data_IF_343897774719
#
_entry.id   IF_343897774719
#
_cell.length_a   1.000
_cell.length_b   1.000
_cell.length_c   1.000
_cell.angle_alpha   90.00
_cell.angle_beta   90.00
_cell.angle_gamma   90.00
#
_symmetry.space_group_name_H-M   'P 1'
#
loop_
_entity.id
_entity.type
_entity.pdbx_description
1 polymer ?
#
# COMPACT_ATOMS: atom_id res chain seq x y z
N UNK A 1 2.87 -11.57 -7.54
CA UNK A 1 2.85 -12.04 -8.66
C UNK A 1 3.98 -12.29 -9.82
N UNK A 2 4.47 -12.88 -10.27
CA UNK A 2 5.67 -12.62 -11.23
C UNK A 2 5.09 -13.05 -13.00
N UNK A 3 5.03 -14.39 -13.14
CA UNK A 3 4.62 -15.11 -14.36
C UNK A 3 3.14 -15.92 -14.56
N UNK A 4 2.37 -15.95 -13.25
CA UNK A 4 0.88 -15.90 -13.54
C UNK A 4 0.51 -15.35 -14.24
N UNK A 5 0.01 -16.01 -15.24
CA UNK A 5 -1.68 -15.67 -16.83
C UNK A 5 -2.64 -15.62 -16.33
N UNK A 6 -3.76 -14.74 -16.53
CA UNK A 6 -4.96 -14.77 -16.03
C UNK A 6 -5.77 -15.93 -15.60
N UNK A 7 -6.01 -16.67 -16.46
CA UNK A 7 -6.29 -17.70 -16.07
C UNK A 7 -6.16 -18.87 -14.97
N UNK A 8 -4.42 -18.72 -14.40
CA UNK A 8 -4.61 -19.31 -13.05
C UNK A 8 -4.42 -18.25 -12.11
N UNK A 9 -5.47 -17.45 -11.94
CA UNK A 9 -5.71 -16.60 -10.83
C UNK A 9 -7.04 -17.46 -10.62
N UNK A 10 -7.59 -17.23 -9.71
CA UNK A 10 -8.90 -17.51 -9.18
C UNK A 10 -9.99 -16.39 -9.51
N UNK A 11 -11.18 -17.40 -9.48
CA UNK A 11 -11.98 -16.47 -10.32
C UNK A 11 -12.66 -15.02 -9.15
N UNK A 12 -13.09 -15.44 -8.28
CA UNK A 12 -12.72 -13.92 -6.88
C UNK A 12 -11.91 -12.74 -7.59
N UNK A 13 -10.12 -12.98 -7.71
CA UNK A 13 -9.17 -12.29 -8.13
C UNK A 13 -8.82 -11.97 -9.52
N UNK A 14 -9.39 -12.45 -10.38
CA UNK A 14 -9.11 -12.18 -11.86
C UNK A 14 -9.47 -10.48 -12.45
N UNK A 15 -9.86 -9.81 -11.84
CA UNK A 15 -10.65 -8.61 -11.78
C UNK A 15 -9.56 -8.10 -11.35
N UNK A 16 -8.91 -8.10 -9.66
CA UNK A 16 -8.10 -7.33 -9.28
C UNK A 16 -6.98 -8.15 -9.33
N UNK A 17 -6.25 -9.05 -9.45
CA UNK A 17 -5.00 -9.61 -9.41
C UNK A 17 -4.16 -9.42 -10.79
N UNK A 18 -2.79 -8.81 -10.57
CA UNK A 18 -2.48 -9.17 -12.39
C UNK A 18 -1.09 -9.44 -11.52
N UNK A 19 0.03 -10.10 -12.72
CA UNK A 19 1.54 -10.25 -12.36
C UNK A 19 2.15 -8.97 -13.48
N UNK A 20 3.64 -9.70 -12.79
CA UNK A 20 4.45 -8.80 -13.51
C UNK A 20 4.57 -8.80 -15.09
N UNK A 21 4.56 -10.09 -15.54
CA UNK A 21 4.25 -10.96 -16.82
C UNK A 21 3.18 -9.97 -17.54
N UNK A 22 1.62 -10.16 -16.90
CA UNK A 22 0.66 -9.54 -17.87
C UNK A 22 1.16 -8.37 -18.03
N UNK A 23 1.54 -7.28 -17.07
CA UNK A 23 1.68 -5.78 -17.56
C UNK A 23 3.43 -5.29 -18.54
N UNK A 24 4.28 -6.53 -18.24
CA UNK A 24 5.10 -6.28 -19.01
C UNK A 24 4.97 -7.54 -20.60
N UNK A 25 4.07 -8.11 -20.64
CA UNK A 25 3.34 -8.39 -21.98
C UNK A 25 4.32 -9.82 -22.85
N UNK A 26 5.55 -10.08 -21.55
CA UNK A 26 6.28 -11.30 -21.70
C UNK A 26 7.04 -11.80 -20.32
N UNK A 27 7.28 -13.42 -19.92
CA UNK A 27 7.61 -13.83 -19.17
C UNK A 27 9.18 -13.07 -18.91
N UNK A 28 8.85 -12.78 -16.87
CA UNK A 28 10.24 -11.97 -16.52
C UNK A 28 11.08 -13.45 -15.28
N UNK A 29 12.48 -12.80 -15.24
CA UNK A 29 13.23 -13.70 -14.96
C UNK A 29 12.88 -13.14 -13.66
N UNK A 30 12.62 -14.52 -13.08
CA UNK A 30 12.31 -14.45 -11.19
C UNK A 30 13.36 -13.56 -10.67
N UNK A 31 14.89 -14.34 -10.61
CA UNK A 31 15.83 -14.15 -10.21
C UNK A 31 16.56 -12.75 -10.51
N UNK A 32 15.94 -11.80 -11.25
CA UNK A 32 16.26 -10.66 -11.53
C UNK A 32 15.65 -9.80 -10.72
N UNK A 33 14.11 -10.26 -10.77
CA UNK A 33 12.95 -9.54 -9.97
C UNK A 33 13.76 -9.59 -8.24
N UNK A 34 14.07 -10.48 -8.00
CA UNK A 34 14.38 -10.92 -6.41
C UNK A 34 15.63 -10.17 -6.26
N UNK A 35 16.70 -10.39 -7.17
CA UNK A 35 17.44 -9.29 -6.54
C UNK A 35 17.21 -7.83 -6.45
N UNK A 36 16.63 -7.43 -7.81
CA UNK A 36 16.15 -5.65 -7.58
C UNK A 36 15.19 -5.41 -6.22
N UNK A 37 14.49 -6.28 -5.87
CA UNK A 37 13.62 -6.04 -4.73
C UNK A 37 14.70 -6.11 -3.22
N UNK A 38 15.64 -7.25 -3.39
CA UNK A 38 16.96 -7.30 -2.22
C UNK A 38 17.13 -6.01 -2.05
N UNK A 39 18.04 -5.25 -3.37
CA UNK A 39 19.01 -4.10 -3.91
C UNK A 39 18.39 -3.52 -2.73
N UNK A 40 17.16 -3.15 -3.43
CA UNK A 40 16.20 -1.76 -3.27
C UNK A 40 15.83 -1.70 -1.78
N UNK A 41 15.23 -2.71 -1.41
CA UNK A 41 14.69 -3.27 0.11
C UNK A 41 16.04 -2.62 1.34
N UNK A 42 17.31 -3.31 0.85
CA UNK A 42 18.76 -2.95 1.48
C UNK A 42 19.09 -1.70 1.59
N UNK A 43 18.81 -0.56 0.61
CA UNK A 43 19.08 0.36 0.49
C UNK A 43 18.18 1.12 1.31
N UNK A 44 16.81 1.01 0.99
CA UNK A 44 15.36 1.79 2.06
C UNK A 44 16.11 1.67 3.43
N UNK A 45 16.13 0.51 3.78
CA UNK A 45 16.29 -0.31 5.18
C UNK A 45 17.70 0.41 5.65
N UNK A 46 18.91 0.90 4.63
CA UNK A 46 19.66 1.97 5.50
C UNK A 46 19.41 3.30 5.65
N UNK A 47 18.61 3.93 4.53
CA UNK A 47 18.14 5.25 4.81
C UNK A 47 16.94 5.43 6.23
N UNK A 48 16.37 4.52 5.95
CA UNK A 48 15.19 4.07 7.82
C UNK A 48 16.04 4.42 8.98
N UNK A 49 17.31 3.37 8.93
CA UNK A 49 18.28 3.24 10.27
C UNK A 49 19.16 4.68 9.79
N UNK A 50 19.33 5.26 9.18
CA UNK A 50 20.15 6.98 9.22
C UNK A 50 19.48 7.72 9.64
N UNK A 51 17.85 7.77 8.56
CA UNK A 51 17.45 9.50 8.55
C UNK A 51 15.96 9.30 9.29
N UNK A 52 15.98 7.76 9.85
CA UNK A 52 14.58 7.73 10.40
C UNK A 52 13.59 7.49 9.53
N UNK A 53 12.25 7.28 9.96
CA UNK A 53 10.75 7.46 9.34
C UNK A 53 10.31 8.31 8.12
N UNK A 54 10.85 9.48 8.89
CA UNK A 54 10.23 10.68 7.76
C UNK A 54 10.71 10.35 6.28
N UNK A 55 11.67 10.10 5.73
CA UNK A 55 12.22 9.74 4.31
C UNK A 55 11.03 8.74 4.00
N UNK A 56 10.82 7.50 4.47
CA UNK A 56 9.93 6.38 4.51
C UNK A 56 8.17 7.08 3.74
N UNK A 57 8.18 7.60 4.92
CA UNK A 57 6.73 8.56 4.88
C UNK A 57 6.60 9.23 3.76
N UNK A 58 7.57 10.13 3.49
CA UNK A 58 7.44 11.03 2.36
C UNK A 58 6.79 10.06 0.79
N UNK A 59 7.90 9.26 0.63
CA UNK A 59 8.37 8.62 -0.35
C UNK A 59 6.48 7.89 -0.74
N UNK A 60 6.28 7.21 0.32
CA UNK A 60 5.05 6.46 0.21
C UNK A 60 3.57 7.16 -0.05
N UNK A 61 3.80 8.25 0.52
CA UNK A 61 2.66 9.85 0.43
C UNK A 61 2.80 10.15 -1.04
N UNK A 62 4.27 10.02 -1.69
CA UNK A 62 3.93 10.65 -3.32
C UNK A 62 3.62 9.16 -4.27
N UNK A 63 3.57 7.96 -3.42
CA UNK A 63 2.79 7.22 -4.29
C UNK A 63 1.80 6.50 -3.68
N UNK A 64 0.98 6.99 -3.16
CA UNK A 64 -0.47 6.74 -3.09
C UNK A 64 -0.97 7.83 -3.33
N UNK A 65 -2.67 6.98 -4.35
CA UNK A 65 -3.79 8.24 -4.63
C UNK A 65 -4.74 8.15 -3.50
N UNK A 66 -4.54 7.55 -2.08
CA UNK A 66 -5.52 7.39 -1.18
C UNK A 66 -5.72 9.04 -0.18
N UNK A 67 -5.29 9.76 -0.17
CA UNK A 67 -5.20 11.18 0.37
C UNK A 67 -6.33 11.97 -0.23
N UNK A 68 -7.21 12.26 0.52
CA UNK A 68 -8.36 13.32 -0.11
C UNK A 68 -9.68 12.16 -0.53
N UNK A 69 -9.63 10.89 -0.42
CA UNK A 69 -10.75 10.08 -0.83
C UNK A 69 -10.93 9.15 0.90
N UNK A 70 -12.70 9.20 0.43
CA UNK A 70 -13.20 8.59 1.88
C UNK A 70 -13.14 7.03 1.65
N UNK A 71 -12.62 6.64 2.85
CA UNK A 71 -12.15 5.36 3.51
C UNK A 71 -13.05 4.93 3.89
N UNK A 72 -13.16 3.41 4.22
CA UNK A 72 -13.64 2.80 5.48
C UNK A 72 -12.41 1.44 5.99
N UNK A 73 -12.16 1.73 7.01
CA UNK A 73 -11.05 0.60 7.85
C UNK A 73 -11.70 -0.30 8.74
N UNK A 74 -11.36 -1.36 8.28
CA UNK A 74 -12.12 -2.72 8.93
C UNK A 74 -10.43 -2.54 10.34
N UNK A 75 -11.09 -2.44 11.29
CA UNK A 75 -10.21 -3.19 12.26
C UNK A 75 -10.92 -4.38 13.13
N UNK A 76 -10.91 -5.54 13.14
CA UNK A 76 -11.61 -6.54 14.24
C UNK A 76 -12.92 -6.39 13.55
N UNK A 77 -14.16 -6.20 14.15
CA UNK A 77 -15.32 -5.98 14.58
C UNK A 77 -15.58 -4.22 14.50
N UNK A 78 -14.89 -3.73 14.13
CA UNK A 78 -15.01 -1.97 14.09
C UNK A 78 -14.45 -1.72 12.65
N UNK A 79 -15.36 -1.04 11.67
CA UNK A 79 -15.56 -0.33 11.00
C UNK A 79 -15.66 1.22 11.15
N UNK A 80 -14.17 2.06 10.96
CA UNK A 80 -14.10 3.30 11.01
C UNK A 80 -14.18 4.22 9.34
N UNK A 81 -14.77 5.15 9.44
CA UNK A 81 -14.86 5.73 8.18
C UNK A 81 -14.51 6.99 8.40
N UNK A 82 -13.56 7.68 7.52
CA UNK A 82 -13.28 9.12 7.14
C UNK A 82 -12.83 9.40 5.97
N UNK A 83 -12.25 11.02 5.85
CA UNK A 83 -11.31 11.04 4.64
C UNK A 83 -9.95 11.10 4.64
N UNK A 84 -9.38 9.97 4.14
CA UNK A 84 -7.85 9.83 4.21
C UNK A 84 -6.93 10.95 4.03
N UNK A 85 -6.13 11.81 5.52
CA UNK A 85 -5.80 12.87 5.09
C UNK A 85 -4.09 12.82 4.71
N UNK A 86 -3.50 12.00 5.45
CA UNK A 86 -1.86 12.07 5.33
C UNK A 86 -1.33 10.97 6.44
N UNK A 87 -0.07 10.44 6.54
CA UNK A 87 0.05 9.80 7.42
C UNK A 87 0.88 10.68 8.60
N UNK A 88 0.97 10.02 9.84
CA UNK A 88 1.49 11.03 10.75
C UNK A 88 3.21 10.48 10.73
N UNK A 89 3.61 11.17 11.96
CA UNK A 89 4.98 11.11 11.56
C UNK A 89 5.23 9.37 12.42
N UNK A 90 4.37 9.09 12.73
CA UNK A 90 4.63 7.20 13.25
C UNK A 90 4.32 6.73 11.75
N UNK A 91 3.91 7.03 11.02
CA UNK A 91 3.47 6.12 9.75
C UNK A 91 2.05 5.94 10.21
N UNK A 92 0.91 6.02 10.76
CA UNK A 92 -0.46 5.89 11.21
C UNK A 92 -1.31 7.16 10.39
N UNK A 93 -2.19 6.33 9.80
CA UNK A 93 -3.21 6.45 8.84
C UNK A 93 -3.95 7.78 9.17
N UNK A 94 -3.91 8.66 9.08
CA UNK A 94 -5.08 9.94 10.21
C UNK A 94 -6.27 10.30 8.86
N UNK A 95 -6.94 9.93 9.76
CA UNK A 95 -8.66 9.60 9.01
C UNK A 95 -9.20 10.88 10.08
N UNK A 96 -9.96 11.85 8.81
CA UNK A 96 -10.87 13.08 9.13
C UNK A 96 -12.00 12.87 8.99
N UNK A 97 -12.98 12.30 10.13
CA UNK A 97 -14.46 12.02 10.76
C UNK A 97 -15.37 13.47 10.19
N UNK A 98 -16.88 12.81 9.67
CA UNK A 98 -17.49 13.58 8.98
C UNK A 98 -17.86 14.68 10.10
N UNK A 99 -17.34 14.80 11.63
CA UNK A 99 -17.29 15.46 12.28
C UNK A 99 -16.41 16.53 12.72
N UNK A 100 -15.38 16.30 12.02
CA UNK A 100 -14.17 17.31 11.65
C UNK A 100 -13.26 16.86 12.50
N UNK A 101 -13.69 15.57 13.15
CA UNK A 101 -12.28 15.12 14.24
C UNK A 101 -11.58 14.17 13.30
N UNK A 102 -9.86 14.48 13.48
CA UNK A 102 -8.80 13.79 12.67
C UNK A 102 -8.37 12.35 14.15
N UNK A 103 -8.67 11.09 13.50
CA UNK A 103 -8.37 9.88 14.32
C UNK A 103 -6.86 9.25 13.43
N UNK A 104 -6.16 8.98 14.42
CA UNK A 104 -5.11 8.45 13.72
C UNK A 104 -5.26 6.68 14.02
N UNK A 105 -5.10 6.09 12.29
CA UNK A 105 -5.46 4.49 12.27
C UNK A 105 -4.25 3.74 12.22
N UNK A 106 -3.51 2.56 13.18
CA UNK A 106 -2.50 2.22 13.74
C UNK A 106 -2.09 1.01 12.79
N UNK A 107 -3.56 0.29 12.24
CA UNK A 107 -3.44 -0.96 12.05
C UNK A 107 -5.19 -1.47 11.44
N UNK A 108 -5.33 -1.86 10.35
CA UNK A 108 -6.63 -1.80 9.56
C UNK A 108 -6.59 -2.64 8.35
N UNK A 109 -7.53 -2.91 7.54
CA UNK A 109 -7.89 -3.01 6.28
C UNK A 109 -8.44 -2.07 5.73
N UNK A 110 -8.33 -1.42 4.24
CA UNK A 110 -9.11 0.18 3.59
C UNK A 110 -10.04 -1.80 2.99
N UNK A 111 -11.45 -1.48 3.44
CA UNK A 111 -12.51 -2.30 2.59
C UNK A 111 -12.80 -1.69 1.42
N UNK A 112 -13.04 -0.31 1.02
CA UNK A 112 -13.40 0.56 0.52
C UNK A 112 -12.95 2.40 0.49
N UNK A 113 -12.48 2.33 -0.59
CA UNK A 113 -12.30 4.03 -0.91
C UNK A 113 -12.86 4.39 -1.93
N UNK A 114 -13.75 6.12 -2.02
CA UNK A 114 -13.82 6.60 -3.15
C UNK A 114 -13.36 7.64 -3.44
#
# INVERSE_FOLDING_TARGET
NVNQIPEQFPEDLKKTATSLRIVNGSPINRLTVIRSLLTTLDREYHFFSTEGGSSVIKKWSLNTDLFGKKVSVKRGAVITIGTAMNLDESGRLVLRRDNGHDEAIDSGEIIRYE
#
